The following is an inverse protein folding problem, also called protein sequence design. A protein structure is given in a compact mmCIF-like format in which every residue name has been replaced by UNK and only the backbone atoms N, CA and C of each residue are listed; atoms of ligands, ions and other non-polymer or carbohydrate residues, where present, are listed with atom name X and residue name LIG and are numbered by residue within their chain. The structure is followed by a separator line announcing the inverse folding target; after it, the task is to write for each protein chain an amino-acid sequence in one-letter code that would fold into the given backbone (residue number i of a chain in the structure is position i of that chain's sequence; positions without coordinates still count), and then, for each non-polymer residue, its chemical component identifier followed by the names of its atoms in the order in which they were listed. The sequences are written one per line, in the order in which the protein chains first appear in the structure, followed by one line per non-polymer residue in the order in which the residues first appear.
data_IF_290513124738
#
_entry.id   IF_290513124738
#
_cell.length_a   1.000
_cell.length_b   1.000
_cell.length_c   1.000
_cell.angle_alpha   90.00
_cell.angle_beta   90.00
_cell.angle_gamma   90.00
#
_symmetry.space_group_name_H-M   'P 1'
#
loop_
_entity.id
_entity.type
_entity.pdbx_description
1 polymer ?
#
# COMPACT_ATOMS: atom_id res chain seq x y z
N UNK A 1 5.43 4.44 32.49
CA UNK A 1 4.35 4.35 31.41
C UNK A 1 4.74 4.39 30.36
N UNK A 2 5.56 3.62 29.67
CA UNK A 2 5.87 4.04 28.38
C UNK A 2 4.83 4.25 27.01
N UNK A 3 3.96 5.72 26.65
CA UNK A 3 3.62 5.30 25.74
C UNK A 3 3.74 4.60 24.80
N UNK A 4 3.05 3.59 24.55
CA UNK A 4 3.07 2.32 23.28
C UNK A 4 2.00 3.24 22.17
N UNK A 5 2.42 3.54 21.12
CA UNK A 5 1.73 3.98 19.82
C UNK A 5 1.29 2.87 19.31
N UNK A 6 0.40 1.83 20.38
CA UNK A 6 -0.50 0.55 19.88
C UNK A 6 -0.90 1.09 18.15
N UNK A 7 -1.75 2.05 18.67
CA UNK A 7 -2.88 2.07 17.20
C UNK A 7 -2.03 2.08 15.88
N UNK A 8 -0.71 3.52 15.74
CA UNK A 8 -0.18 3.49 14.86
C UNK A 8 0.29 1.94 14.02
N UNK A 9 1.07 1.59 15.04
CA UNK A 9 2.04 0.26 14.45
C UNK A 9 0.69 -0.91 14.47
N UNK A 10 -0.16 -0.80 14.69
CA UNK A 10 -1.57 -1.64 14.24
C UNK A 10 -2.10 -1.27 12.99
N UNK A 11 -2.25 -0.35 12.81
CA UNK A 11 -2.48 0.27 11.01
C UNK A 11 -1.77 0.06 10.33
N UNK A 12 -0.52 0.23 10.74
CA UNK A 12 0.80 0.01 9.50
C UNK A 12 0.46 -1.44 9.38
N UNK A 13 0.51 -2.39 10.32
CA UNK A 13 0.48 -3.89 10.17
C UNK A 13 -0.51 -4.33 9.04
N UNK A 14 -2.05 -3.57 10.01
CA UNK A 14 -3.36 -4.14 9.44
C UNK A 14 -2.73 -3.74 7.60
N UNK A 15 -1.95 -2.20 7.32
CA UNK A 15 -1.99 -2.19 5.82
C UNK A 15 -1.02 -2.96 4.97
N UNK A 16 -0.22 -3.49 5.71
CA UNK A 16 1.10 -4.04 5.31
C UNK A 16 0.49 -5.86 5.04
N UNK A 17 -0.51 -5.84 6.01
CA UNK A 17 -1.03 -7.75 5.47
C UNK A 17 -1.68 -7.60 4.08
N UNK A 18 -1.92 -6.83 3.46
CA UNK A 18 -2.57 -6.75 1.89
C UNK A 18 -1.27 -6.96 0.79
N UNK A 19 -1.65 -8.39 0.47
CA UNK A 19 -0.27 -8.29 -0.61
C UNK A 19 -0.48 -7.34 -1.43
N UNK A 20 -1.67 -6.53 -2.37
CA UNK A 20 -1.20 -5.40 -3.17
C UNK A 20 -0.46 -4.43 -2.80
N UNK A 21 -0.99 -4.27 -1.23
CA UNK A 21 -0.55 -2.95 -0.79
C UNK A 21 1.23 -3.27 -0.69
N UNK A 22 1.54 -4.27 -0.28
CA UNK A 22 2.89 -4.83 -0.49
C UNK A 22 3.58 -4.84 -1.79
N UNK A 23 3.12 -5.25 -2.89
CA UNK A 23 3.41 -4.75 -4.18
C UNK A 23 3.56 -3.07 -4.61
N UNK A 24 2.95 -3.00 -3.98
CA UNK A 24 2.68 -1.21 -5.10
C UNK A 24 3.98 -0.62 -3.89
N UNK A 25 4.19 -0.72 -2.74
CA UNK A 25 5.47 -0.69 -1.51
C UNK A 25 7.00 -0.89 -2.54
N UNK A 26 6.87 -2.49 -3.24
CA UNK A 26 8.02 -3.06 -3.59
C UNK A 26 8.44 -2.00 -4.88
N UNK A 27 7.26 -1.75 -5.70
CA UNK A 27 7.23 -1.21 -6.82
C UNK A 27 8.17 0.02 -6.90
N UNK A 28 7.24 0.85 -5.85
CA UNK A 28 7.96 2.56 -5.43
C UNK A 28 8.88 2.23 -4.74
N UNK A 29 9.34 1.01 -3.84
CA UNK A 29 10.28 1.19 -3.60
C UNK A 29 11.96 0.91 -4.68
N UNK A 30 11.41 0.39 -5.63
CA UNK A 30 12.49 0.20 -6.92
C UNK A 30 12.40 1.44 -7.92
N UNK A 31 11.22 2.38 -7.95
CA UNK A 31 11.31 3.59 -8.71
C UNK A 31 9.99 4.30 -9.13
N UNK A 32 9.69 5.09 -9.17
CA UNK A 32 8.42 6.27 -8.97
C UNK A 32 7.29 5.38 -10.27
N UNK A 33 5.92 5.17 -10.00
CA UNK A 33 4.96 5.07 -10.99
C UNK A 33 3.56 5.62 -10.76
N UNK A 34 2.92 5.38 -11.91
CA UNK A 34 1.96 6.45 -11.62
C UNK A 34 0.79 5.16 -11.03
N UNK A 35 -0.43 5.92 -11.14
CA UNK A 35 -1.74 4.99 -10.61
C UNK A 35 -1.84 4.32 -11.64
N UNK A 36 -1.77 4.81 -12.99
CA UNK A 36 -2.31 3.58 -13.95
C UNK A 36 -1.14 2.69 -14.11
N UNK A 37 0.16 2.78 -14.18
CA UNK A 37 1.33 1.97 -13.95
C UNK A 37 0.88 0.84 -13.32
N UNK A 38 0.68 1.02 -12.04
CA UNK A 38 0.36 0.13 -10.92
C UNK A 38 -1.10 -0.66 -11.01
N UNK A 39 -2.42 -0.08 -11.69
CA UNK A 39 -3.91 -0.37 -12.07
C UNK A 39 -3.42 -1.51 -13.00
N UNK A 40 -2.51 -1.62 -14.35
CA UNK A 40 -1.82 -2.55 -15.08
C UNK A 40 -1.08 -3.49 -14.00
N UNK A 41 -0.34 -2.82 -13.26
CA UNK A 41 1.30 -4.20 -12.86
C UNK A 41 -0.03 -5.05 -12.10
N UNK A 42 -1.09 -4.33 -11.40
CA UNK A 42 -1.89 -5.61 -10.65
C UNK A 42 -3.09 -6.10 -11.16
N UNK A 43 -3.60 -5.93 -12.37
CA UNK A 43 -4.54 -6.18 -12.99
C UNK A 43 -6.06 -5.65 -12.37
N UNK A 44 -6.19 -4.58 -12.04
CA UNK A 44 -7.15 -3.80 -11.64
C UNK A 44 -7.43 -2.46 -12.17
N UNK A 45 -8.64 -1.90 -11.74
CA UNK A 45 -9.29 -0.41 -12.03
C UNK A 45 -8.54 0.50 -11.41
N UNK A 46 -8.47 1.59 -12.62
CA UNK A 46 -8.01 3.01 -11.82
C UNK A 46 -8.30 2.98 -10.51
N UNK A 47 -9.89 2.88 -10.03
CA UNK A 47 -10.39 3.12 -8.66
C UNK A 47 -10.18 2.45 -7.85
N UNK A 48 -9.74 1.01 -8.16
CA UNK A 48 -9.31 -0.28 -7.45
C UNK A 48 -8.24 -0.22 -6.75
N UNK A 49 -7.05 0.86 -7.76
CA UNK A 49 -5.99 1.04 -6.66
C UNK A 49 -5.85 1.93 -6.31
N UNK A 50 -6.80 3.36 -6.98
CA UNK A 50 -7.02 4.08 -5.59
C UNK A 50 -7.04 4.41 -4.45
N UNK A 51 -8.14 2.64 -4.12
CA UNK A 51 -8.53 2.27 -2.45
C UNK A 51 -6.99 1.87 -2.09
N UNK A 52 -6.27 1.08 -2.82
CA UNK A 52 -4.82 1.03 -2.44
C UNK A 52 -3.76 1.69 -2.03
N UNK A 53 -3.84 2.84 -2.29
CA UNK A 53 -3.15 3.94 -2.58
C UNK A 53 -3.63 5.18 -1.22
N UNK A 54 -4.68 5.05 -1.60
CA UNK A 54 -5.88 5.98 -0.22
C UNK A 54 -5.43 5.40 0.97
#
# INVERSE_FOLDING_TARGET
MVQYMRTRLDTSFAALSDATRRGVLEQLGRADASITDLAETFHMTLTGMKKHVG
#
